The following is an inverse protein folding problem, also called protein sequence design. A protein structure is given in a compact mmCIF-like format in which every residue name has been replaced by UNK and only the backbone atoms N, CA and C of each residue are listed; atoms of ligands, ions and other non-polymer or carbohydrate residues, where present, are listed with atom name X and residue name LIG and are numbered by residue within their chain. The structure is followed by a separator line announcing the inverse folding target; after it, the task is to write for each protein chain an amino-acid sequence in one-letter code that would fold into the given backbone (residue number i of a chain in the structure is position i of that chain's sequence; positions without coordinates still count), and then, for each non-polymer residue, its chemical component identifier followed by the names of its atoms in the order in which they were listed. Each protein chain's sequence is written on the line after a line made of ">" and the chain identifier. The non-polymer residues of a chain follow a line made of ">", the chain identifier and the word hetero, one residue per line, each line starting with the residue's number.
data_IF_386588472573
#
_entry.id   IF_386588472573
#
_cell.length_a   1.000
_cell.length_b   1.000
_cell.length_c   1.000
_cell.angle_alpha   90.00
_cell.angle_beta   90.00
_cell.angle_gamma   90.00
#
_symmetry.space_group_name_H-M   'P 1'
#
loop_
_entity.id
_entity.type
_entity.pdbx_description
1 polymer ?
#
# COMPACT_ATOMS: atom_id res chain seq x y z
N UNK A 1 -51.00 1.10 -2.52
CA UNK A 1 -50.78 2.76 -1.29
C UNK A 1 -49.18 2.65 -0.68
N UNK A 2 -49.67 4.03 -1.30
CA UNK A 2 -48.02 4.62 -0.20
C UNK A 2 -46.55 3.98 0.08
N UNK A 3 -45.81 4.40 -1.00
CA UNK A 3 -44.11 4.31 -0.88
C UNK A 3 -43.91 5.33 0.35
N UNK A 4 -43.58 5.11 1.88
CA UNK A 4 -42.75 5.71 2.58
C UNK A 4 -41.10 6.26 2.27
N UNK A 5 -41.14 6.88 1.83
CA UNK A 5 -39.40 7.42 1.50
C UNK A 5 -38.70 7.33 2.73
N UNK A 6 -37.45 6.95 2.31
CA UNK A 6 -36.22 6.97 3.58
C UNK A 6 -35.62 8.19 2.76
N UNK A 7 -35.62 9.40 3.54
CA UNK A 7 -34.73 10.69 3.50
C UNK A 7 -33.00 10.06 4.10
N UNK A 8 -32.45 9.52 3.53
CA UNK A 8 -31.26 9.21 4.43
C UNK A 8 -30.19 10.40 3.43
N UNK A 9 -29.62 11.32 4.85
CA UNK A 9 -28.44 12.16 4.04
C UNK A 9 -27.07 11.51 2.81
N UNK A 10 -27.41 12.26 2.07
CA UNK A 10 -26.23 12.43 0.95
C UNK A 10 -25.52 13.48 1.33
N UNK A 11 -24.68 13.28 2.53
CA UNK A 11 -23.54 14.33 2.96
C UNK A 11 -22.53 14.74 1.20
N UNK A 12 -22.78 15.38 0.89
CA UNK A 12 -22.14 16.23 -0.12
C UNK A 12 -20.91 16.72 0.47
N UNK A 13 -20.07 15.87 0.66
CA UNK A 13 -18.48 16.35 0.80
C UNK A 13 -17.67 17.35 -0.63
N UNK A 14 -18.21 18.28 -0.25
CA UNK A 14 -17.94 19.39 -1.52
C UNK A 14 -16.03 19.23 -1.33
N UNK A 15 -15.95 18.76 -2.82
CA UNK A 15 -14.79 18.69 -3.93
C UNK A 15 -14.53 20.21 -3.54
N UNK A 16 -13.08 20.59 -2.66
CA UNK A 16 -12.87 22.24 -2.61
C UNK A 16 -11.79 21.79 -4.35
N UNK A 17 -12.06 22.53 -4.88
CA UNK A 17 -11.68 23.08 -6.22
C UNK A 17 -10.94 23.98 -5.44
N UNK A 18 -9.97 23.81 -5.39
CA UNK A 18 -8.56 24.61 -4.93
C UNK A 18 -8.21 25.44 -6.34
N UNK A 19 -8.44 26.60 -6.44
CA UNK A 19 -7.80 27.52 -6.95
C UNK A 19 -6.51 28.34 -6.86
N UNK A 20 -5.46 27.10 -7.13
CA UNK A 20 -4.33 27.79 -7.25
C UNK A 20 -3.82 28.76 -7.79
N UNK A 21 -3.88 30.18 -7.57
CA UNK A 21 -3.29 30.67 -8.69
C UNK A 21 -2.19 31.13 -9.18
N UNK A 22 -1.83 31.19 -10.24
CA UNK A 22 -1.00 30.88 -11.14
C UNK A 22 -0.18 32.07 -11.25
N UNK A 23 0.33 32.65 -9.52
CA UNK A 23 1.65 34.02 -9.40
C UNK A 23 2.93 33.58 -10.54
N UNK A 24 2.38 32.83 -11.94
CA UNK A 24 3.67 32.86 -12.78
C UNK A 24 3.94 34.26 -13.16
N UNK A 25 5.13 34.73 -12.01
CA UNK A 25 5.92 35.76 -12.50
C UNK A 25 7.37 35.01 -12.77
N UNK A 26 8.06 35.44 -14.17
CA UNK A 26 8.54 35.16 -14.58
C UNK A 26 10.20 35.25 -13.82
N UNK A 27 10.62 34.16 -13.60
CA UNK A 27 11.26 33.94 -12.99
C UNK A 27 13.22 34.29 -13.20
N UNK A 28 14.04 35.09 -13.02
CA UNK A 28 15.34 35.15 -13.10
C UNK A 28 16.30 33.82 -13.45
N UNK A 29 16.39 33.75 -14.98
CA UNK A 29 17.25 32.40 -15.25
C UNK A 29 18.64 32.68 -13.91
N UNK A 30 19.16 31.12 -13.08
CA UNK A 30 20.14 30.99 -12.30
C UNK A 30 21.53 31.82 -12.50
N UNK A 31 21.96 31.40 -14.16
CA UNK A 31 23.10 31.97 -14.37
C UNK A 31 22.92 33.73 -14.41
N UNK A 32 22.33 34.38 -13.89
CA UNK A 32 22.26 35.86 -13.87
C UNK A 32 22.50 36.28 -12.36
N UNK A 33 22.72 34.78 -11.66
CA UNK A 33 22.38 35.56 -10.00
C UNK A 33 23.96 35.48 -9.66
N UNK A 34 25.12 35.85 -10.23
CA UNK A 34 26.63 36.29 -10.28
C UNK A 34 27.41 34.78 -9.26
N UNK A 35 27.82 35.56 -8.13
CA UNK A 35 28.82 34.61 -7.22
C UNK A 35 27.86 33.10 -7.23
N UNK A 36 26.60 33.69 -6.87
CA UNK A 36 25.94 32.31 -6.69
C UNK A 36 25.63 31.12 -7.43
N UNK A 37 25.81 31.63 -8.72
CA UNK A 37 25.80 30.85 -9.88
C UNK A 37 27.32 29.82 -10.13
N UNK A 38 28.59 30.92 -9.73
CA UNK A 38 29.84 30.59 -9.80
C UNK A 38 29.91 29.50 -8.75
N UNK A 39 29.26 30.18 -7.35
CA UNK A 39 29.60 28.80 -6.29
C UNK A 39 28.62 27.44 -6.38
N UNK A 40 27.72 26.96 -7.46
CA UNK A 40 27.14 26.22 -8.01
C UNK A 40 27.46 25.67 -8.66
N UNK A 41 28.09 26.31 -9.76
CA UNK A 41 29.17 25.45 -10.40
C UNK A 41 30.48 25.11 -9.93
N UNK A 42 31.19 25.80 -9.17
CA UNK A 42 32.48 25.44 -8.64
C UNK A 42 32.04 25.23 -6.68
N UNK A 43 31.97 23.96 -6.20
CA UNK A 43 31.23 23.96 -4.82
C UNK A 43 32.89 23.80 -4.16
N UNK A 44 34.34 23.37 -4.59
CA UNK A 44 35.63 24.09 -3.98
C UNK A 44 35.49 25.71 -3.75
N UNK A 45 35.36 26.29 -5.41
CA UNK A 45 35.13 28.15 -4.75
C UNK A 45 34.60 28.07 -3.50
N UNK A 46 33.05 27.89 -3.54
CA UNK A 46 32.33 27.86 -2.61
C UNK A 46 32.78 27.57 -1.41
N UNK A 47 33.04 26.37 -1.04
CA UNK A 47 34.15 26.02 0.39
C UNK A 47 34.95 26.95 0.75
N UNK A 48 35.76 27.59 -0.23
CA UNK A 48 37.22 28.89 0.21
C UNK A 48 36.10 29.82 0.47
N UNK A 49 35.66 30.41 -0.43
CA UNK A 49 35.14 31.60 -0.34
C UNK A 49 34.04 31.82 1.03
N UNK A 50 32.79 30.94 1.54
CA UNK A 50 31.91 30.79 2.68
C UNK A 50 32.35 29.48 3.28
N UNK A 51 33.12 28.41 2.73
CA UNK A 51 32.96 27.49 3.52
C UNK A 51 31.70 26.93 3.71
N UNK A 52 31.16 26.08 4.63
CA UNK A 52 30.08 25.00 4.77
C UNK A 52 28.92 26.23 5.32
N UNK A 53 28.87 27.60 5.55
CA UNK A 53 27.62 28.30 5.19
C UNK A 53 26.61 27.63 4.11
N UNK A 54 25.36 28.42 4.87
CA UNK A 54 24.10 27.88 4.10
C UNK A 54 24.40 29.39 2.74
N UNK A 55 24.19 28.45 1.63
CA UNK A 55 23.77 29.64 0.29
C UNK A 55 22.48 29.37 -0.21
N UNK A 56 21.92 30.26 0.34
CA UNK A 56 20.07 30.27 -0.04
C UNK A 56 19.66 31.22 -1.18
N UNK A 57 19.57 30.57 -2.48
CA UNK A 57 18.92 31.03 -3.66
C UNK A 57 17.44 31.43 -4.05
N UNK A 58 17.02 32.39 -4.14
CA UNK A 58 15.28 32.84 -3.95
C UNK A 58 14.99 33.41 -5.35
N UNK A 59 13.97 32.52 -5.63
CA UNK A 59 13.26 33.22 -7.13
C UNK A 59 13.83 32.45 -8.18
N UNK A 60 14.96 32.23 -8.64
CA UNK A 60 15.89 31.56 -9.44
C UNK A 60 14.88 30.44 -10.93
N UNK A 61 14.74 30.81 -11.91
CA UNK A 61 15.02 29.27 -12.83
C UNK A 61 15.72 28.42 -13.13
N UNK A 62 15.78 27.57 -12.91
CA UNK A 62 16.93 26.53 -13.14
C UNK A 62 16.78 25.85 -14.69
N UNK A 63 16.77 26.82 -15.89
CA UNK A 63 16.53 26.00 -16.88
C UNK A 63 18.06 26.66 -17.92
N UNK A 64 18.03 25.55 -19.05
CA UNK A 64 19.49 25.97 -19.97
C UNK A 64 20.53 25.78 -19.54
N UNK A 65 20.72 25.54 -18.01
CA UNK A 65 22.26 25.35 -16.98
C UNK A 65 22.87 23.49 -17.60
N UNK A 66 23.58 23.28 -16.97
CA UNK A 66 24.51 22.28 -17.09
C UNK A 66 25.06 21.98 -15.36
N UNK A 67 24.66 21.06 -14.76
CA UNK A 67 25.27 20.92 -13.62
C UNK A 67 25.57 19.19 -13.56
N UNK A 68 26.49 19.00 -13.63
CA UNK A 68 27.10 17.63 -13.55
C UNK A 68 28.01 16.91 -13.41
N UNK A 69 27.92 16.01 -12.37
CA UNK A 69 29.52 15.45 -11.46
C UNK A 69 29.76 16.08 -10.44
N UNK A 70 28.86 17.33 -9.87
CA UNK A 70 28.77 18.35 -8.48
C UNK A 70 28.71 17.96 -7.81
N UNK A 71 28.81 17.81 -6.18
CA UNK A 71 28.34 17.95 -4.89
C UNK A 71 28.02 19.13 -4.67
N UNK A 72 26.61 19.14 -4.05
CA UNK A 72 25.42 20.00 -3.68
C UNK A 72 25.44 20.23 -2.23
N UNK A 73 25.97 20.92 -1.41
CA UNK A 73 26.07 20.67 0.19
C UNK A 73 25.24 22.04 0.50
N UNK A 74 24.46 22.15 1.81
CA UNK A 74 23.95 23.13 2.97
C UNK A 74 23.27 24.35 1.71
N UNK A 75 22.32 23.90 0.82
CA UNK A 75 21.64 24.54 -0.08
C UNK A 75 20.28 24.92 0.32
N UNK A 76 19.78 26.36 0.69
CA UNK A 76 18.48 26.73 0.62
C UNK A 76 17.78 27.15 -1.04
N UNK A 77 17.08 26.10 -1.80
CA UNK A 77 16.42 27.04 -2.53
C UNK A 77 14.78 27.02 -2.24
N UNK A 78 14.55 28.50 -2.54
CA UNK A 78 13.34 29.09 -1.83
C UNK A 78 12.34 29.63 -3.19
N UNK A 79 11.25 29.35 -3.58
CA UNK A 79 10.30 29.58 -4.52
C UNK A 79 11.40 29.77 -5.90
N UNK A 80 12.11 28.54 -6.38
CA UNK A 80 13.14 28.23 -7.38
C UNK A 80 11.97 27.37 -8.45
N UNK A 81 12.35 27.40 -9.57
CA UNK A 81 11.76 26.46 -10.61
C UNK A 81 12.90 25.88 -11.71
N UNK A 82 12.56 24.27 -11.39
CA UNK A 82 13.66 23.88 -12.14
C UNK A 82 13.06 23.07 -13.47
N UNK A 83 13.61 23.34 -14.72
CA UNK A 83 12.33 23.12 -15.14
C UNK A 83 13.58 22.79 -17.20
N UNK A 84 13.49 21.39 -17.34
CA UNK A 84 14.72 21.35 -18.02
C UNK A 84 14.56 19.16 -18.15
N UNK A 85 14.77 18.78 -19.24
CA UNK A 85 15.56 16.94 -18.86
C UNK A 85 17.03 16.51 -18.56
N UNK A 86 17.28 16.52 -17.64
CA UNK A 86 19.01 15.75 -17.85
C UNK A 86 20.02 16.86 -17.95
N UNK A 87 19.71 18.25 -17.51
CA UNK A 87 20.63 19.12 -17.37
C UNK A 87 21.48 19.55 -15.68
N UNK A 88 20.70 18.81 -14.80
CA UNK A 88 20.96 18.74 -13.83
C UNK A 88 21.23 16.85 -13.36
N UNK A 89 22.47 16.51 -13.36
CA UNK A 89 22.90 15.00 -12.85
C UNK A 89 24.15 15.29 -11.89
N UNK A 90 23.38 15.44 -10.69
CA UNK A 90 24.80 15.74 -9.27
C UNK A 90 25.44 14.59 -9.36
N UNK A 91 26.68 14.25 -8.68
CA UNK A 91 27.02 12.76 -8.13
C UNK A 91 26.46 12.99 -6.70
N UNK A 92 25.68 14.20 -6.09
CA UNK A 92 25.77 14.18 -4.54
C UNK A 92 24.83 15.29 -4.35
N UNK A 93 23.52 15.27 -3.44
CA UNK A 93 22.95 16.64 -3.06
C UNK A 93 22.74 16.13 -1.40
N UNK A 94 23.50 17.33 -0.52
CA UNK A 94 23.51 16.82 0.90
C UNK A 94 22.78 18.40 1.71
N UNK A 95 22.49 17.38 3.05
CA UNK A 95 21.82 18.88 3.89
C UNK A 95 20.97 19.75 3.02
N UNK A 96 20.50 19.84 2.33
CA UNK A 96 19.68 21.07 1.54
C UNK A 96 17.96 20.61 1.46
N UNK A 97 17.58 21.92 0.90
CA UNK A 97 16.54 22.37 1.67
C UNK A 97 15.47 22.84 -0.11
N UNK A 98 14.31 22.69 -0.30
CA UNK A 98 13.82 23.37 -1.43
C UNK A 98 12.36 23.34 -0.68
N UNK A 99 12.17 24.93 -1.18
CA UNK A 99 10.50 25.63 -0.09
C UNK A 99 10.36 26.24 -1.31
N UNK A 100 8.70 25.78 -1.74
CA UNK A 100 7.92 26.33 -2.28
C UNK A 100 8.70 26.05 -4.00
N UNK A 101 9.35 25.18 -4.11
CA UNK A 101 9.74 24.95 -5.26
C UNK A 101 9.09 24.32 -6.35
N UNK A 102 8.89 24.42 -7.77
CA UNK A 102 8.41 23.73 -8.71
C UNK A 102 9.55 23.17 -9.81
N UNK A 103 9.30 21.71 -10.12
CA UNK A 103 9.80 20.81 -10.76
C UNK A 103 8.86 20.66 -12.37
N UNK A 104 9.71 20.60 -13.44
CA UNK A 104 9.24 20.05 -14.81
C UNK A 104 10.33 19.43 -15.68
N UNK A 105 10.00 18.15 -15.12
CA UNK A 105 11.11 17.42 -16.74
C UNK A 105 11.88 16.52 -15.50
N UNK A 106 13.21 16.16 -16.22
CA UNK A 106 13.87 15.40 -15.39
C UNK A 106 15.03 15.51 -14.40
N UNK A 107 15.45 15.28 -13.34
CA UNK A 107 16.31 15.90 -12.16
C UNK A 107 17.07 14.63 -11.75
N UNK A 108 18.28 14.51 -11.94
CA UNK A 108 19.07 13.38 -10.94
C UNK A 108 19.61 14.19 -10.18
N UNK A 109 19.39 14.40 -8.84
CA UNK A 109 20.29 15.02 -7.87
C UNK A 109 21.72 14.13 -7.39
N UNK A 110 21.40 12.72 -7.76
CA UNK A 110 22.54 11.70 -7.12
C UNK A 110 21.92 11.99 -6.39
N UNK A 111 22.96 10.93 -4.88
CA UNK A 111 22.60 10.61 -3.66
C UNK A 111 22.00 11.57 -3.14
N UNK A 112 20.66 11.49 -2.57
CA UNK A 112 20.00 12.64 -2.00
C UNK A 112 20.15 12.40 -0.46
N UNK A 113 21.00 13.03 0.60
CA UNK A 113 21.45 12.66 1.84
C UNK A 113 20.86 13.98 2.99
N UNK A 114 20.10 13.98 3.51
CA UNK A 114 19.36 14.58 4.56
C UNK A 114 19.03 15.92 3.96
N UNK A 115 18.21 15.83 2.72
CA UNK A 115 17.24 16.28 2.11
C UNK A 115 15.94 16.83 2.11
N UNK A 116 15.28 17.98 2.52
CA UNK A 116 14.30 17.67 2.14
C UNK A 116 13.72 19.02 1.25
N UNK A 117 12.20 18.30 0.74
CA UNK A 117 11.66 19.27 -0.40
C UNK A 117 9.85 19.10 0.49
N UNK A 118 9.91 20.88 0.75
CA UNK A 118 9.01 21.13 1.65
C UNK A 118 8.04 21.97 0.78
N UNK A 119 6.40 21.95 0.39
CA UNK A 119 5.95 22.97 -0.34
C UNK A 119 6.02 23.22 -1.75
N UNK A 120 6.46 21.79 -2.39
CA UNK A 120 7.07 21.45 -3.45
C UNK A 120 6.06 20.99 -4.25
N UNK A 121 6.22 21.02 -5.73
CA UNK A 121 5.16 20.56 -6.81
C UNK A 121 5.96 20.10 -8.08
N UNK A 122 5.56 18.98 -8.14
CA UNK A 122 6.35 18.30 -9.63
C UNK A 122 4.84 17.88 -10.27
N UNK A 123 5.03 18.29 -11.76
CA UNK A 123 3.59 18.09 -12.47
C UNK A 123 4.32 17.82 -13.77
N UNK A 124 3.14 16.48 -14.35
CA UNK A 124 3.46 15.82 -15.48
C UNK A 124 4.24 14.66 -15.60
N UNK A 125 5.26 14.64 -16.78
CA UNK A 125 5.97 13.50 -16.76
C UNK A 125 7.79 13.96 -16.01
N UNK A 126 7.41 14.32 -14.52
CA UNK A 126 8.65 15.30 -13.70
C UNK A 126 9.27 13.77 -13.17
N UNK A 127 10.43 13.59 -13.10
CA UNK A 127 11.11 12.64 -12.41
C UNK A 127 12.03 13.70 -11.72
N UNK A 128 12.06 13.28 -10.59
CA UNK A 128 12.85 13.68 -8.92
C UNK A 128 13.16 12.52 -8.24
N UNK A 129 14.66 11.70 -8.80
CA UNK A 129 15.22 10.63 -8.15
C UNK A 129 16.65 10.84 -7.66
N UNK A 130 16.82 10.14 -6.67
CA UNK A 130 17.81 10.06 -5.88
C UNK A 130 18.44 8.83 -6.12
N UNK A 131 19.61 8.53 -5.51
CA UNK A 131 20.38 7.07 -5.77
C UNK A 131 20.48 6.04 -4.71
N UNK A 132 20.78 4.93 -5.11
CA UNK A 132 20.86 4.05 -3.55
C UNK A 132 21.35 4.44 -2.32
N UNK A 133 22.39 5.40 -2.07
CA UNK A 133 22.94 5.37 -1.13
C UNK A 133 21.87 7.00 -0.33
N UNK A 134 21.20 7.47 -0.97
CA UNK A 134 20.21 8.05 -0.34
C UNK A 134 19.54 8.06 1.03
N UNK A 135 19.43 9.13 1.69
CA UNK A 135 18.95 8.69 3.40
C UNK A 135 18.60 9.86 3.79
N UNK A 136 17.59 9.90 4.92
CA UNK A 136 16.82 10.71 5.39
C UNK A 136 16.05 12.13 4.18
N UNK A 137 15.64 11.65 3.29
CA UNK A 137 15.08 11.94 2.15
C UNK A 137 13.16 12.10 2.45
N UNK A 138 13.26 13.54 2.64
CA UNK A 138 11.76 13.56 3.28
C UNK A 138 11.68 14.92 1.75
N UNK A 139 9.89 14.38 1.55
CA UNK A 139 9.52 15.27 1.13
C UNK A 139 7.63 15.95 2.07
N UNK A 140 8.03 16.79 2.02
CA UNK A 140 6.39 17.44 3.54
C UNK A 140 5.63 18.46 2.58
N UNK A 141 4.01 18.55 2.60
CA UNK A 141 3.31 19.17 2.29
C UNK A 141 3.99 18.90 0.69
N UNK A 142 4.32 18.65 -0.06
CA UNK A 142 4.29 18.50 -1.50
C UNK A 142 3.27 17.87 -2.07
N UNK A 143 3.17 18.46 -3.71
CA UNK A 143 2.37 17.86 -4.52
C UNK A 143 2.53 17.32 -6.00
N UNK A 144 2.30 16.47 -6.25
CA UNK A 144 2.71 15.32 -7.67
C UNK A 144 1.43 15.24 -8.35
N UNK A 145 1.09 15.34 -9.82
CA UNK A 145 0.13 15.24 -10.30
C UNK A 145 0.82 14.65 -11.76
N UNK A 146 0.21 13.55 -12.19
CA UNK A 146 0.99 13.26 -13.47
C UNK A 146 -0.28 13.95 -14.81
N UNK A 147 0.26 13.76 -15.98
CA UNK A 147 -0.46 14.33 -17.18
C UNK A 147 -1.69 13.78 -17.03
N UNK A 148 -2.27 12.53 -17.17
CA UNK A 148 -3.64 11.83 -16.94
C UNK A 148 -3.70 10.46 -16.30
N UNK A 149 -4.08 10.47 -16.34
CA UNK A 149 -4.63 8.38 -16.20
C UNK A 149 -3.50 7.24 -16.42
N UNK A 150 -3.35 7.62 -17.89
CA UNK A 150 -1.90 6.97 -18.55
C UNK A 150 -0.83 6.68 -17.87
N UNK A 151 -0.72 5.58 -17.60
CA UNK A 151 0.65 5.12 -16.75
C UNK A 151 1.87 5.68 -17.29
N UNK A 152 2.20 5.42 -18.39
CA UNK A 152 3.17 6.53 -19.58
C UNK A 152 3.20 7.80 -19.22
N UNK A 153 3.18 8.39 -18.92
CA UNK A 153 2.43 10.12 -18.58
C UNK A 153 2.54 10.49 -17.20
N UNK A 154 2.87 9.48 -16.52
CA UNK A 154 2.93 9.55 -14.86
C UNK A 154 5.08 9.90 -14.47
N UNK A 155 4.86 10.51 -14.00
CA UNK A 155 6.10 11.46 -13.01
C UNK A 155 6.54 10.32 -11.95
N UNK A 156 7.68 10.66 -11.21
CA UNK A 156 8.40 9.76 -10.19
C UNK A 156 9.27 10.58 -9.53
N UNK A 157 8.87 10.12 -8.28
CA UNK A 157 9.50 10.89 -7.15
C UNK A 157 10.04 9.96 -6.02
N UNK A 158 11.09 10.13 -5.57
CA UNK A 158 11.85 9.61 -4.50
C UNK A 158 13.15 9.29 -4.53
N UNK A 159 13.92 7.74 -4.03
CA UNK A 159 14.83 7.52 -4.32
C UNK A 159 15.08 5.95 -4.26
N UNK A 160 15.80 5.23 -4.88
CA UNK A 160 16.76 3.88 -5.21
C UNK A 160 16.90 3.38 -3.45
N UNK A 161 16.40 4.36 -2.35
CA UNK A 161 16.76 3.48 -0.82
C UNK A 161 15.58 4.38 -0.46
N UNK A 162 16.13 4.91 0.78
CA UNK A 162 15.04 6.11 1.35
C UNK A 162 14.56 6.78 0.75
N UNK A 163 12.73 6.93 1.24
CA UNK A 163 12.01 8.14 1.32
C UNK A 163 10.31 8.24 2.49
N UNK A 164 10.71 9.75 2.28
CA UNK A 164 9.59 9.72 3.36
C UNK A 164 8.41 10.65 2.96
N UNK A 165 7.21 10.33 2.69
CA UNK A 165 6.16 11.44 2.09
C UNK A 165 5.29 11.95 3.28
N UNK A 166 4.81 13.01 3.69
CA UNK A 166 4.63 13.80 5.45
C UNK A 166 3.35 14.74 4.53
N UNK A 167 1.95 14.24 4.43
CA UNK A 167 1.10 15.35 4.48
C UNK A 167 1.43 16.01 2.58
N UNK A 168 1.59 15.06 2.06
CA UNK A 168 1.84 15.26 0.53
C UNK A 168 0.27 14.68 -0.30
N UNK A 169 0.30 15.28 -1.45
CA UNK A 169 -0.75 15.24 -2.20
C UNK A 169 0.12 14.60 -3.34
N UNK A 170 -0.93 13.11 -3.92
CA UNK A 170 -0.23 12.57 -5.15
C UNK A 170 -1.00 12.03 -6.24
N UNK A 171 -1.05 12.10 -7.47
CA UNK A 171 -2.03 12.00 -8.89
C UNK A 171 -0.84 11.21 -9.66
N UNK A 172 -1.82 10.16 -10.34
CA UNK A 172 -1.45 9.21 -11.01
C UNK A 172 0.23 9.60 -11.37
N UNK A 173 1.00 9.01 -10.41
CA UNK A 173 2.23 9.01 -10.42
C UNK A 173 3.18 7.98 -9.36
N UNK A 174 4.05 8.07 -9.27
CA UNK A 174 5.23 7.07 -8.90
C UNK A 174 5.87 7.65 -7.73
N UNK A 175 6.04 7.09 -6.54
CA UNK A 175 6.22 7.11 -5.89
C UNK A 175 7.27 6.04 -5.27
N UNK A 176 8.90 6.69 -4.94
CA UNK A 176 9.99 5.61 -4.81
C UNK A 176 10.37 5.47 -3.74
N UNK A 177 10.71 4.41 -2.86
CA UNK A 177 11.19 4.52 -1.37
C UNK A 177 11.60 2.82 -1.34
N UNK A 178 12.99 2.75 -2.35
CA UNK A 178 13.24 1.43 -2.12
C UNK A 178 13.56 0.27 -1.31
N UNK A 179 14.47 0.98 -0.54
CA UNK A 179 14.87 0.36 0.63
C UNK A 179 14.02 0.75 2.33
N UNK A 180 13.17 2.04 1.95
CA UNK A 180 12.03 2.59 3.10
C UNK A 180 11.50 3.50 2.45
N UNK A 181 9.97 3.30 1.99
CA UNK A 181 8.88 4.08 2.13
C UNK A 181 8.13 4.16 3.39
N UNK A 182 8.03 5.44 3.44
CA UNK A 182 7.02 6.26 4.48
C UNK A 182 6.19 7.12 3.85
N UNK A 183 4.81 6.52 3.92
CA UNK A 183 3.65 7.87 3.78
C UNK A 183 2.94 7.72 5.12
N UNK A 184 2.86 9.22 5.06
CA UNK A 184 2.28 9.74 6.75
C UNK A 184 1.14 10.68 6.48
N UNK A 185 -0.14 11.03 6.94
CA UNK A 185 -0.63 11.74 6.32
C UNK A 185 -1.28 11.92 4.89
N UNK A 186 -0.88 11.34 3.95
CA UNK A 186 -0.65 11.55 2.46
C UNK A 186 -2.37 11.73 2.13
N UNK A 187 -2.65 12.08 1.02
CA UNK A 187 -3.68 12.20 0.22
C UNK A 187 -3.35 11.69 -1.72
N UNK A 188 -3.61 10.54 -1.56
CA UNK A 188 -2.67 9.73 -3.06
C UNK A 188 -4.21 9.48 -3.92
N UNK A 189 -3.75 9.12 -4.94
CA UNK A 189 -5.06 8.85 -6.43
C UNK A 189 -4.01 7.93 -6.95
N UNK A 190 -4.76 7.06 -7.50
CA UNK A 190 -3.74 6.05 -8.39
C UNK A 190 -2.34 6.14 -7.87
N UNK A 191 -1.26 5.29 -7.86
CA UNK A 191 -0.22 5.49 -7.30
C UNK A 191 0.82 4.25 -7.65
N UNK A 192 1.64 3.80 -8.29
CA UNK A 192 2.52 3.22 -8.30
C UNK A 192 3.58 2.90 -7.16
N UNK A 193 3.82 2.46 -6.60
CA UNK A 193 4.25 2.49 -5.09
C UNK A 193 5.98 0.96 -5.29
N UNK A 194 5.93 0.51 -6.22
CA UNK A 194 5.73 -0.65 -6.37
C UNK A 194 7.91 -0.92 -5.24
N UNK A 195 8.00 -1.32 -5.02
CA UNK A 195 9.43 -1.75 -4.41
C UNK A 195 10.56 -2.87 -5.11
N UNK A 196 11.04 -2.03 -5.73
CA UNK A 196 11.96 -3.36 -6.56
C UNK A 196 13.53 -4.01 -6.07
N UNK A 197 12.98 -5.58 -5.92
CA UNK A 197 14.35 -5.77 -5.68
C UNK A 197 16.03 -5.57 -5.78
N UNK A 198 16.00 -5.41 -6.83
CA UNK A 198 17.30 -5.36 -7.65
C UNK A 198 18.12 -4.20 -6.43
N UNK A 199 17.24 -3.37 -5.49
CA UNK A 199 17.83 -2.49 -4.10
C UNK A 199 17.78 -3.26 -2.92
N UNK A 200 17.47 -4.25 -2.86
CA UNK A 200 17.28 -5.10 -1.25
C UNK A 200 15.61 -5.26 -1.03
N UNK A 201 14.81 -4.49 -1.55
CA UNK A 201 13.76 -4.57 -1.36
C UNK A 201 13.32 -3.49 0.02
N UNK A 202 11.64 -3.03 0.46
CA UNK A 202 11.39 -2.19 0.92
C UNK A 202 10.76 -2.78 2.21
N UNK A 203 10.89 -1.52 3.35
CA UNK A 203 10.27 -1.39 4.68
C UNK A 203 8.91 0.05 4.22
N UNK A 204 7.77 -0.60 3.72
CA UNK A 204 6.72 -0.11 3.59
C UNK A 204 5.69 0.31 4.87
N UNK A 205 5.55 1.94 5.46
CA UNK A 205 4.72 2.04 6.33
C UNK A 205 3.52 3.10 5.92
N UNK A 206 2.97 2.59 5.75
CA UNK A 206 1.36 4.10 5.77
C UNK A 206 0.47 4.17 6.69
N UNK A 207 0.70 5.25 7.41
CA UNK A 207 -0.11 5.71 8.48
C UNK A 207 -1.15 6.85 8.07
N UNK A 208 -2.45 7.39 8.58
CA UNK A 208 -3.54 8.01 8.39
C UNK A 208 -3.37 8.78 7.12
N UNK A 209 -3.47 8.25 6.10
CA UNK A 209 -3.44 8.19 4.72
C UNK A 209 -5.34 8.02 4.16
N UNK A 210 -5.34 8.30 2.96
CA UNK A 210 -6.50 8.13 2.28
C UNK A 210 -5.99 7.68 0.87
N UNK A 211 -6.33 6.77 0.62
CA UNK A 211 -5.91 6.35 -0.76
C UNK A 211 -7.09 6.16 -1.86
N UNK A 212 -7.39 6.79 -2.76
CA UNK A 212 -8.14 6.93 -3.76
C UNK A 212 -7.73 5.89 -4.72
N UNK A 213 -8.66 5.45 -5.63
CA UNK A 213 -8.09 4.80 -6.52
C UNK A 213 -7.36 3.00 -6.27
N UNK A 214 -5.92 3.22 -7.34
CA UNK A 214 -5.29 2.18 -6.48
C UNK A 214 -4.12 2.55 -6.04
N UNK A 215 -3.41 1.57 -4.53
CA UNK A 215 -2.24 1.75 -4.41
C UNK A 215 -1.44 0.59 -5.03
N UNK A 216 -0.65 0.38 -5.75
CA UNK A 216 -0.08 -0.52 -6.46
C UNK A 216 1.41 -0.58 -6.13
N UNK A 217 1.04 -2.40 -5.34
CA UNK A 217 2.86 -2.88 -4.61
C UNK A 217 2.84 -3.62 -5.09
N UNK A 218 2.37 -4.31 -6.08
CA UNK A 218 2.13 -5.79 -7.00
C UNK A 218 3.47 -5.85 -8.32
N UNK A 219 3.59 -7.52 -7.99
CA UNK A 219 3.95 -7.67 -9.23
C UNK A 219 5.71 -8.49 -8.96
N UNK A 220 5.99 -9.48 -9.43
CA UNK A 220 6.95 -10.62 -9.67
C UNK A 220 8.26 -10.13 -9.04
N UNK A 221 8.79 -8.79 -9.51
CA UNK A 221 10.16 -7.86 -8.90
C UNK A 221 9.67 -7.20 -7.50
N UNK A 222 8.86 -7.11 -7.10
CA UNK A 222 8.17 -6.49 -5.71
C UNK A 222 9.02 -7.11 -4.50
N UNK A 223 9.46 -6.41 -3.33
CA UNK A 223 10.08 -6.78 -2.58
C UNK A 223 10.02 -6.30 -0.92
N UNK A 224 8.91 -6.50 -0.51
CA UNK A 224 8.62 -5.51 0.78
C UNK A 224 9.53 -6.31 1.52
N UNK A 225 9.99 -5.57 2.99
CA UNK A 225 10.93 -6.67 4.02
C UNK A 225 9.99 -6.41 5.35
N UNK A 226 8.46 -5.53 4.93
CA UNK A 226 7.44 -5.38 5.74
C UNK A 226 6.57 -4.65 5.40
N UNK A 227 5.13 -4.43 5.70
CA UNK A 227 4.16 -3.69 4.92
C UNK A 227 3.17 -3.13 6.12
N UNK A 228 3.19 -2.32 7.00
CA UNK A 228 2.43 -2.32 8.04
C UNK A 228 1.48 -0.52 7.20
N UNK A 229 -0.36 -1.02 7.48
CA UNK A 229 -0.96 0.06 7.30
C UNK A 229 -1.74 0.06 8.07
N UNK A 230 -1.54 1.33 8.53
CA UNK A 230 -2.72 1.71 10.23
C UNK A 230 -3.30 3.23 9.62
N UNK A 231 -4.89 3.17 10.42
CA UNK A 231 -6.02 4.41 10.49
C UNK A 231 -5.85 5.31 8.90
N UNK A 232 -6.23 4.21 7.90
CA UNK A 232 -6.25 4.59 6.57
C UNK A 232 -7.29 4.23 5.93
N UNK A 233 -7.74 5.45 5.26
CA UNK A 233 -8.89 4.80 4.17
C UNK A 233 -8.37 4.80 3.12
N UNK A 234 -8.64 3.26 2.64
CA UNK A 234 -8.33 3.03 1.19
C UNK A 234 -9.19 2.43 0.24
N UNK A 235 -9.68 2.42 -0.94
CA UNK A 235 -10.23 1.87 -1.89
C UNK A 235 -9.66 0.85 -2.82
N UNK A 236 -8.53 0.71 -2.77
CA UNK A 236 -7.78 -0.93 -3.59
C UNK A 236 -6.16 -0.61 -3.51
N UNK A 237 -5.95 -1.95 -2.45
CA UNK A 237 -4.56 -2.27 -2.28
C UNK A 237 -4.36 -3.41 -2.91
N UNK A 238 -3.33 -3.23 -3.97
CA UNK A 238 -2.73 -4.52 -4.74
C UNK A 238 -1.51 -5.01 -4.04
N UNK A 239 -1.13 -5.99 -3.62
CA UNK A 239 -0.10 -6.97 -3.48
C UNK A 239 -0.23 -8.00 -4.27
N UNK A 240 -0.55 -8.38 -5.30
CA UNK A 240 -0.65 -9.48 -6.15
C UNK A 240 0.95 -9.86 -6.34
N UNK A 241 1.27 -10.87 -6.40
CA UNK A 241 3.01 -11.56 -6.82
C UNK A 241 3.75 -10.55 -6.03
N UNK A 242 3.18 -9.92 -5.32
CA UNK A 242 4.65 -9.20 -4.15
C UNK A 242 5.30 -10.25 -3.51
N UNK A 243 6.54 -10.25 -2.64
CA UNK A 243 7.09 -11.08 -1.89
C UNK A 243 7.42 -10.12 -1.14
N UNK A 244 6.50 -10.76 0.58
CA UNK A 244 7.08 -9.89 1.51
C UNK A 244 8.04 -10.85 2.46
N UNK A 245 9.20 -10.71 2.93
CA UNK A 245 10.10 -11.36 4.05
C UNK A 245 9.66 -11.33 5.40
N UNK A 246 8.86 -10.18 6.05
CA UNK A 246 8.46 -9.92 7.30
C UNK A 246 6.73 -10.43 7.36
N UNK A 247 6.31 -9.55 7.68
CA UNK A 247 4.97 -9.29 8.20
C UNK A 247 3.71 -8.48 6.95
N UNK A 248 2.62 -8.19 6.93
CA UNK A 248 1.86 -7.71 6.65
C UNK A 248 1.02 -6.93 7.69
N UNK A 249 0.78 -6.15 7.77
CA UNK A 249 -0.24 -5.87 9.16
C UNK A 249 -1.29 -4.58 8.76
N UNK A 250 -2.31 -4.58 8.96
CA UNK A 250 -3.55 -3.83 8.46
C UNK A 250 -4.07 -3.60 9.67
N UNK A 251 -4.16 -2.38 10.24
CA UNK A 251 -5.66 -1.95 11.64
C UNK A 251 -5.74 -0.81 11.46
N UNK A 252 -7.03 -0.88 12.05
CA UNK A 252 -7.90 0.97 12.03
C UNK A 252 -8.12 0.90 10.31
N UNK A 253 -8.22 0.22 9.47
CA UNK A 253 -8.59 0.19 8.10
C UNK A 253 -9.91 0.74 7.65
N UNK A 254 -10.42 1.06 7.26
CA UNK A 254 -11.57 1.36 6.38
C UNK A 254 -11.19 1.21 4.41
N UNK A 255 -11.23 0.15 4.51
CA UNK A 255 -10.81 -0.42 2.69
C UNK A 255 -12.19 -0.75 2.08
N UNK A 256 -11.68 -0.78 0.72
CA UNK A 256 -12.64 -1.30 -0.62
C UNK A 256 -11.66 -2.37 -0.33
N UNK A 257 -11.68 -3.25 -1.71
CA UNK A 257 -10.90 -4.13 -2.08
C UNK A 257 -9.43 -4.47 -1.97
N UNK A 258 -8.65 -5.38 -1.34
CA UNK A 258 -7.51 -5.36 -1.08
C UNK A 258 -6.64 -7.13 -1.47
N UNK A 259 -6.12 -7.29 -2.41
CA UNK A 259 -5.38 -8.12 -3.24
C UNK A 259 -4.16 -8.52 -2.15
N UNK A 260 -4.28 -9.23 -1.27
CA UNK A 260 -3.05 -10.28 -0.80
C UNK A 260 -2.88 -11.23 -1.07
N UNK A 261 -3.02 -11.34 -3.03
CA UNK A 261 -2.54 -12.90 -3.30
C UNK A 261 -0.90 -12.30 -3.27
N UNK A 262 -0.03 -12.68 -2.28
CA UNK A 262 1.09 -12.62 -2.48
C UNK A 262 1.92 -13.66 -2.36
N UNK A 263 2.95 -13.98 -3.24
CA UNK A 263 4.10 -15.04 -3.40
C UNK A 263 4.41 -15.83 -2.29
N UNK A 264 4.84 -14.63 -0.90
CA UNK A 264 4.84 -15.71 -0.16
C UNK A 264 4.54 -14.09 1.28
N UNK A 265 4.80 -14.78 2.42
CA UNK A 265 4.74 -13.97 3.61
C UNK A 265 4.84 -14.34 4.74
N UNK A 266 5.48 -14.01 5.61
CA UNK A 266 6.16 -14.13 6.93
C UNK A 266 4.70 -14.23 8.06
N UNK A 267 3.71 -13.73 7.73
CA UNK A 267 2.34 -13.51 8.19
C UNK A 267 1.45 -12.08 7.38
N UNK A 268 0.41 -12.48 7.91
CA UNK A 268 -0.22 -10.86 7.36
C UNK A 268 -1.70 -11.25 8.67
N UNK A 269 -1.84 -9.96 8.92
CA UNK A 269 -2.51 -9.56 10.27
C UNK A 269 -3.51 -8.53 9.83
N UNK A 270 -4.83 -8.76 10.24
CA UNK A 270 -5.98 -7.75 10.33
C UNK A 270 -6.35 -7.68 11.12
N UNK A 271 -6.89 -6.26 11.86
CA UNK A 271 -6.97 -5.76 13.10
C UNK A 271 -8.04 -4.45 13.33
N UNK A 272 -9.37 -4.81 13.76
CA UNK A 272 -9.96 -3.82 14.16
C UNK A 272 -10.84 -3.06 12.28
N UNK A 273 -11.11 -3.39 11.49
CA UNK A 273 -11.20 -2.75 10.27
C UNK A 273 -12.41 -3.13 9.79
N UNK A 274 -12.71 -2.64 8.52
CA UNK A 274 -13.78 -2.44 7.98
C UNK A 274 -13.06 -2.68 6.24
N UNK A 275 -13.82 -3.72 5.44
CA UNK A 275 -13.20 -3.95 3.95
C UNK A 275 -14.34 -4.12 3.64
N UNK A 276 -15.17 -3.05 2.80
CA UNK A 276 -16.01 -2.86 2.24
C UNK A 276 -15.99 -3.94 0.58
N UNK A 277 -15.08 -4.09 0.14
CA UNK A 277 -14.74 -4.22 -1.49
C UNK A 277 -15.14 -3.46 -2.29
N UNK A 278 -14.83 -3.69 -3.81
CA UNK A 278 -14.72 -2.32 -4.63
C UNK A 278 -16.53 -2.66 -5.55
N UNK A 279 -17.50 -3.06 -4.57
CA UNK A 279 -19.04 -3.92 -5.41
C UNK A 279 -19.07 -5.35 -6.21
N UNK A 280 -17.87 -5.55 -6.16
CA UNK A 280 -17.69 -7.03 -6.62
C UNK A 280 -16.31 -8.12 -5.99
N UNK A 281 -15.35 -7.39 -5.76
CA UNK A 281 -14.61 -8.04 -5.09
C UNK A 281 -14.22 -7.42 -3.61
N UNK A 282 -13.78 -8.20 -2.30
CA UNK A 282 -13.80 -7.96 -0.99
C UNK A 282 -12.30 -7.69 -0.78
N UNK A 283 -12.03 -8.95 -0.61
CA UNK A 283 -11.11 -9.32 -0.23
C UNK A 283 -10.40 -10.92 -0.63
N UNK A 284 -8.43 -11.05 -0.93
CA UNK A 284 -8.58 -12.63 -1.52
C UNK A 284 -6.94 -12.29 -0.83
N UNK A 285 -6.54 -13.06 -0.35
CA UNK A 285 -5.34 -13.94 0.23
C UNK A 285 -4.85 -15.39 -0.12
N UNK A 286 -4.06 -15.86 -0.68
CA UNK A 286 -3.25 -17.23 -1.38
C UNK A 286 -2.37 -17.63 -0.01
N UNK A 287 -3.39 -18.48 0.90
CA UNK A 287 -2.66 -19.23 2.34
C UNK A 287 -1.90 -19.91 1.91
N UNK A 288 -1.36 -20.88 0.65
CA UNK A 288 -0.01 -21.14 0.36
C UNK A 288 1.14 -20.34 0.06
N UNK A 289 1.07 -18.95 0.50
CA UNK A 289 2.33 -18.18 0.16
C UNK A 289 2.23 -18.19 2.02
N UNK A 290 1.38 -17.66 2.79
CA UNK A 290 1.48 -16.78 4.00
C UNK A 290 1.61 -18.36 5.07
N UNK A 291 2.68 -17.76 5.91
CA UNK A 291 2.91 -18.41 7.10
C UNK A 291 1.85 -18.53 8.08
N UNK A 292 1.44 -17.18 8.48
CA UNK A 292 -0.10 -17.26 9.41
C UNK A 292 -0.76 -16.10 8.91
N UNK A 293 -2.05 -16.74 8.81
CA UNK A 293 -3.31 -15.25 8.57
C UNK A 293 -3.92 -15.36 9.87
N UNK A 294 -4.06 -13.99 10.34
CA UNK A 294 -4.77 -13.25 11.56
C UNK A 294 -5.89 -12.61 11.39
N UNK A 295 -6.88 -12.72 11.40
CA UNK A 295 -8.32 -11.83 11.28
C UNK A 295 -8.74 -11.44 12.66
N UNK A 296 -8.77 -10.00 13.08
CA UNK A 296 -9.62 -9.95 14.80
C UNK A 296 -10.12 -8.71 14.37
N UNK A 297 -11.59 -8.43 14.72
CA UNK A 297 -12.61 -7.76 14.69
C UNK A 297 -12.71 -6.87 13.78
N UNK A 298 -13.27 -7.57 12.10
CA UNK A 298 -12.91 -7.39 11.15
C UNK A 298 -14.59 -7.29 10.42
N UNK A 299 -14.75 -6.31 9.88
CA UNK A 299 -16.26 -6.12 9.36
C UNK A 299 -16.05 -6.39 7.61
N UNK A 300 -16.28 -7.02 6.96
CA UNK A 300 -16.50 -7.55 5.50
C UNK A 300 -17.28 -6.86 4.90
N UNK A 301 -17.87 -6.01 3.88
CA UNK A 301 -18.79 -5.79 3.38
C UNK A 301 -18.98 -6.57 2.27
N UNK A 302 -20.06 -6.53 1.11
CA UNK A 302 -20.72 -7.39 0.22
C UNK A 302 -22.06 -8.00 0.81
N UNK A 303 -22.50 -8.80 -0.23
CA UNK A 303 -23.64 -9.80 -0.07
C UNK A 303 -23.30 -10.97 -0.44
N UNK A 304 -24.40 -11.71 -0.88
CA UNK A 304 -24.78 -13.27 -1.61
C UNK A 304 -24.26 -12.99 -2.95
N UNK A 305 -24.17 -11.94 -3.61
CA UNK A 305 -24.10 -11.39 -4.97
C UNK A 305 -22.45 -11.33 -5.44
N UNK A 306 -21.47 -10.11 -4.12
CA UNK A 306 -20.65 -10.19 -4.28
C UNK A 306 -19.02 -11.33 -4.31
N UNK A 307 -18.28 -11.49 -4.70
CA UNK A 307 -17.15 -12.30 -4.69
C UNK A 307 -16.49 -12.23 -3.40
N UNK A 308 -16.51 -13.91 -2.47
CA UNK A 308 -16.32 -14.31 -1.49
C UNK A 308 -15.22 -13.57 -0.48
N UNK A 309 -15.10 -13.26 0.54
CA UNK A 309 -14.08 -13.13 1.27
C UNK A 309 -13.03 -14.86 0.80
N UNK A 310 -11.69 -14.22 -0.07
CA UNK A 310 -11.09 -15.85 -0.33
C UNK A 310 -9.65 -15.69 0.85
N UNK A 311 -9.47 -17.08 1.50
CA UNK A 311 -8.51 -17.18 1.94
C UNK A 311 -8.28 -18.85 1.75
N UNK A 312 -7.75 -19.10 0.32
CA UNK A 312 -7.73 -20.34 -0.20
C UNK A 312 -6.55 -20.64 -0.52
N UNK A 313 -6.34 -21.83 -1.07
CA UNK A 313 -5.12 -22.12 -1.71
C UNK A 313 -3.91 -23.00 -0.82
N UNK A 314 -2.99 -23.56 -0.80
CA UNK A 314 -2.23 -24.63 0.07
C UNK A 314 -2.33 -25.72 -0.55
N UNK A 315 -3.42 -26.60 -1.34
CA UNK A 315 -3.64 -28.07 -1.60
C UNK A 315 -4.32 -27.80 -3.15
N UNK A 316 -4.17 -28.96 -4.03
CA UNK A 316 -4.88 -28.94 -5.02
C UNK A 316 -4.99 -30.84 -5.60
N UNK A 317 -6.19 -30.95 -5.51
CA UNK A 317 -6.83 -32.30 -6.50
C UNK A 317 -6.37 -33.13 -7.63
N UNK A 318 -5.53 -32.27 -8.01
CA UNK A 318 -4.93 -32.57 -9.60
C UNK A 318 -3.38 -32.89 -9.64
N UNK A 319 -2.46 -32.62 -9.10
CA UNK A 319 -1.32 -33.10 -8.31
C UNK A 319 -0.89 -33.08 -7.12
N UNK A 320 -0.73 -34.23 -6.19
CA UNK A 320 -0.22 -34.64 -5.13
C UNK A 320 1.32 -33.54 -5.33
N UNK A 321 1.93 -33.38 -6.23
CA UNK A 321 2.89 -32.79 -6.06
C UNK A 321 3.11 -30.77 -6.23
N UNK A 322 1.52 -30.38 -5.98
CA UNK A 322 1.01 -29.20 -5.93
C UNK A 322 0.79 -29.06 -4.72
N UNK A 323 0.99 -29.66 -3.90
CA UNK A 323 0.82 -29.63 -2.35
C UNK A 323 1.87 -28.28 -1.90
N UNK A 324 1.36 -26.99 -2.33
CA UNK A 324 1.80 -26.35 -1.66
C UNK A 324 1.50 -26.04 -0.40
N UNK A 325 3.11 -25.51 0.44
CA UNK A 325 3.15 -24.91 1.54
C UNK A 325 2.60 -24.95 2.47
N UNK A 326 2.19 -26.20 3.66
CA UNK A 326 1.34 -26.12 4.36
C UNK A 326 1.59 -24.38 5.41
N UNK A 327 0.58 -23.36 5.50
CA UNK A 327 -0.16 -22.37 6.41
C UNK A 327 0.44 -23.04 7.94
N UNK A 328 1.08 -22.23 8.73
CA UNK A 328 1.35 -22.82 10.30
C UNK A 328 -0.09 -22.17 10.83
N UNK A 329 -0.65 -21.24 10.63
CA UNK A 329 -1.73 -21.00 11.02
C UNK A 329 -2.91 -19.87 10.39
N UNK A 330 -4.05 -20.44 10.44
CA UNK A 330 -5.56 -19.40 9.79
C UNK A 330 -6.53 -18.91 11.02
N UNK A 331 -5.97 -18.03 11.66
CA UNK A 331 -7.03 -17.35 13.32
C UNK A 331 -8.31 -16.57 12.71
N UNK A 332 -9.21 -16.73 12.40
CA UNK A 332 -10.42 -15.75 12.18
C UNK A 332 -11.05 -15.16 13.35
N UNK A 333 -11.02 -14.26 14.03
CA UNK A 333 -12.03 -13.83 15.46
C UNK A 333 -12.60 -13.19 14.99
N UNK A 334 -13.45 -12.57 15.87
CA UNK A 334 -14.45 -11.67 16.39
C UNK A 334 -14.72 -10.72 14.75
N UNK A 335 -15.25 -11.36 13.98
CA UNK A 335 -16.12 -10.75 12.86
C UNK A 335 -16.80 -11.31 12.05
N UNK A 336 -17.11 -10.18 11.09
CA UNK A 336 -18.61 -10.52 10.42
C UNK A 336 -18.39 -10.78 8.50
N UNK A 337 -18.76 -11.62 8.11
CA UNK A 337 -18.25 -12.22 6.72
C UNK A 337 -19.53 -13.02 6.40
N UNK A 338 -20.02 -12.06 4.87
CA UNK A 338 -21.34 -12.46 4.22
C UNK A 338 -20.63 -13.76 3.55
N UNK A 339 -19.66 -13.90 2.52
CA UNK A 339 -19.12 -15.52 2.26
C UNK A 339 -17.75 -15.55 2.86
N UNK A 340 -17.49 -16.54 3.24
CA UNK A 340 -16.39 -17.14 3.24
C UNK A 340 -15.75 -18.00 1.87
N UNK A 341 -15.09 -18.00 1.43
CA UNK A 341 -14.47 -19.18 0.87
C UNK A 341 -12.75 -19.17 1.40
N UNK A 342 -12.65 -20.53 1.93
CA UNK A 342 -11.73 -21.20 3.06
C UNK A 342 -11.47 -22.65 1.91
N UNK A 343 -11.53 -22.80 0.72
CA UNK A 343 -11.42 -24.15 0.32
C UNK A 343 -10.05 -24.33 -0.25
N UNK A 344 -9.76 -25.75 -0.34
CA UNK A 344 -8.52 -26.17 -0.82
C UNK A 344 -7.72 -25.75 0.23
N UNK A 345 -7.66 -25.59 1.25
CA UNK A 345 -6.42 -25.40 2.65
C UNK A 345 -5.42 -26.61 2.42
N UNK A 346 -4.28 -25.92 2.94
CA UNK A 346 -3.20 -26.61 3.59
C UNK A 346 -2.97 -26.57 4.85
N UNK A 347 -3.20 -26.35 6.12
CA UNK A 347 -2.90 -25.80 7.20
C UNK A 347 -2.86 -26.41 8.27
N UNK A 348 -1.71 -26.50 9.07
CA UNK A 348 -1.31 -26.89 10.86
C UNK A 348 -3.11 -26.57 11.51
N UNK A 349 -3.06 -25.44 11.80
CA UNK A 349 -4.12 -25.08 12.29
C UNK A 349 -5.52 -23.68 11.54
N UNK A 350 -6.55 -24.37 11.89
CA UNK A 350 -7.70 -23.51 11.59
C UNK A 350 -8.67 -23.38 12.38
N UNK A 351 -8.73 -21.75 12.92
CA UNK A 351 -9.32 -21.38 13.83
C UNK A 351 -10.97 -20.54 13.48
N UNK A 352 -12.09 -20.64 13.52
CA UNK A 352 -13.29 -19.62 13.87
C UNK A 352 -13.81 -19.30 15.18
N UNK A 353 -13.30 -18.28 15.20
CA UNK A 353 -13.75 -18.09 16.77
C UNK A 353 -14.90 -16.96 17.14
N UNK A 354 -15.91 -17.44 17.57
CA UNK A 354 -16.69 -15.58 17.73
C UNK A 354 -17.06 -14.60 16.42
N UNK A 355 -17.18 -16.14 15.20
CA UNK A 355 -17.44 -14.85 14.34
C UNK A 355 -19.23 -14.67 14.26
N UNK A 356 -19.65 -14.10 13.22
CA UNK A 356 -21.11 -14.24 12.44
C UNK A 356 -20.84 -14.41 10.83
N UNK A 357 -21.10 -15.51 10.31
CA UNK A 357 -20.75 -16.05 9.17
C UNK A 357 -22.52 -16.13 8.14
N UNK A 358 -22.32 -15.66 7.01
CA UNK A 358 -23.70 -16.40 6.62
C UNK A 358 -23.23 -17.64 5.57
N UNK A 359 -21.88 -17.58 4.73
CA UNK A 359 -22.02 -18.59 4.02
C UNK A 359 -20.37 -18.90 4.33
N UNK A 360 -20.21 -20.38 4.40
CA UNK A 360 -18.70 -20.72 4.58
C UNK A 360 -18.14 -21.70 3.47
N UNK A 361 -17.48 -21.88 2.88
CA UNK A 361 -16.51 -23.09 2.22
C UNK A 361 -15.52 -23.59 2.10
N UNK A 362 -15.60 -24.53 3.32
CA UNK A 362 -14.30 -25.20 3.76
C UNK A 362 -13.48 -26.25 2.81
N UNK A 363 -14.53 -26.85 1.55
CA UNK A 363 -14.60 -28.05 0.62
C UNK A 363 -12.86 -28.23 0.59
N UNK A 364 -12.33 -29.35 0.41
CA UNK A 364 -11.40 -30.36 -0.15
C UNK A 364 -10.19 -29.17 0.83
N UNK A 365 -9.66 -29.01 1.81
CA UNK A 365 -8.76 -28.66 2.96
C UNK A 365 -8.64 -29.75 3.42
N UNK A 366 -6.77 -29.52 3.77
CA UNK A 366 -6.43 -30.24 4.59
C UNK A 366 -5.98 -29.71 6.31
N UNK A 367 -6.52 -29.97 7.11
CA UNK A 367 -6.22 -29.65 8.26
C UNK A 367 -5.78 -30.25 9.55
N UNK A 368 -4.63 -29.36 10.09
CA UNK A 368 -3.80 -31.07 11.20
C UNK A 368 -5.40 -30.58 12.38
N UNK A 369 -5.30 -29.13 12.87
CA UNK A 369 -6.13 -28.98 14.04
C UNK A 369 -7.28 -27.81 13.70
N UNK A 370 -8.33 -28.46 13.85
CA UNK A 370 -9.63 -27.47 13.05
C UNK A 370 -10.40 -27.27 14.14
N UNK A 371 -10.45 -25.32 14.74
CA UNK A 371 -11.58 -25.41 15.75
C UNK A 371 -13.07 -24.34 15.48
N UNK A 372 -13.69 -24.47 15.51
CA UNK A 372 -14.93 -23.61 15.33
C UNK A 372 -15.49 -23.42 16.44
N UNK A 373 -15.84 -22.46 16.90
CA UNK A 373 -15.51 -22.03 18.84
C UNK A 373 -16.59 -20.48 18.18
N UNK A 374 -17.82 -20.48 19.26
CA UNK A 374 -18.96 -19.18 19.44
C UNK A 374 -18.93 -18.62 17.66
N UNK A 375 -18.63 -19.19 16.88
CA UNK A 375 -18.92 -18.83 15.41
C UNK A 375 -20.12 -19.31 15.22
N UNK A 376 -21.41 -18.27 14.76
CA UNK A 376 -22.71 -17.77 14.01
C UNK A 376 -22.75 -18.44 12.50
N UNK A 377 -23.30 -19.39 11.96
CA UNK A 377 -23.28 -19.73 10.33
C UNK A 377 -24.52 -19.94 10.21
N UNK A 378 -24.97 -18.77 9.63
CA UNK A 378 -26.44 -18.98 9.30
C UNK A 378 -27.38 -19.39 7.75
N UNK A 379 -26.41 -19.76 7.23
CA UNK A 379 -26.69 -19.14 5.45
C UNK A 379 -25.66 -21.76 5.27
N UNK A 380 -25.12 -21.37 3.79
CA UNK A 380 -24.44 -22.61 3.98
C UNK A 380 -23.57 -23.38 4.86
N UNK A 381 -22.82 -24.01 5.05
CA UNK A 381 -21.36 -24.47 5.15
C UNK A 381 -21.35 -25.57 4.72
N UNK A 382 -19.51 -25.93 3.84
CA UNK A 382 -19.34 -26.99 3.09
C UNK A 382 -17.59 -27.50 3.53
N UNK A 383 -18.08 -28.59 3.90
CA UNK A 383 -17.30 -29.87 4.07
C UNK A 383 -16.74 -30.81 3.26
N UNK A 384 -17.21 -30.62 1.94
CA UNK A 384 -16.88 -31.53 1.01
C UNK A 384 -15.66 -31.70 0.59
N UNK A 385 -15.04 -33.49 0.89
CA UNK A 385 -13.79 -33.73 0.82
C UNK A 385 -12.85 -33.38 1.98
N UNK A 386 -13.36 -32.16 2.55
CA UNK A 386 -12.53 -31.83 3.89
C UNK A 386 -11.66 -33.15 5.07
N UNK A 387 -10.78 -32.68 5.07
CA UNK A 387 -10.11 -34.09 5.85
C UNK A 387 -9.73 -32.85 7.30
N UNK A 388 -9.58 -33.10 8.46
CA UNK A 388 -9.32 -32.97 9.57
C UNK A 388 -8.16 -33.93 10.69
N UNK A 389 -7.05 -33.63 11.25
CA UNK A 389 -6.67 -34.30 12.12
C UNK A 389 -7.22 -34.79 13.62
N UNK A 390 -7.24 -33.11 14.12
CA UNK A 390 -7.84 -33.01 15.40
C UNK A 390 -9.00 -32.28 15.34
N UNK A 391 -9.95 -32.25 15.75
CA UNK A 391 -11.35 -31.25 15.73
C UNK A 391 -12.08 -30.81 16.73
N UNK A 392 -12.15 -29.56 16.79
CA UNK A 392 -13.35 -29.24 17.76
C UNK A 392 -14.41 -28.25 17.18
N UNK A 393 -15.41 -28.80 16.53
CA UNK A 393 -16.26 -28.05 15.86
C UNK A 393 -17.87 -27.98 17.12
N UNK A 394 -17.95 -26.89 17.51
CA UNK A 394 -19.10 -26.27 18.16
C UNK A 394 -19.79 -25.24 17.52
N UNK A 395 -21.27 -25.68 16.65
CA UNK A 395 -22.38 -24.40 16.01
C UNK A 395 -23.31 -24.58 17.13
N UNK A 396 -23.08 -24.34 18.29
CA UNK A 396 -24.11 -24.33 19.03
C UNK A 396 -24.46 -22.55 19.05
N UNK A 397 -23.59 -21.92 18.58
CA UNK A 397 -23.86 -20.22 18.90
C UNK A 397 -24.92 -19.77 17.97
N UNK A 398 -25.47 -20.67 16.77
CA UNK A 398 -26.74 -20.58 16.02
C UNK A 398 -26.11 -21.04 14.61
N UNK A 399 -26.72 -21.84 14.41
CA UNK A 399 -26.69 -22.28 12.49
C UNK A 399 -28.47 -22.59 12.62
N UNK A 400 -28.66 -21.84 11.49
CA UNK A 400 -30.31 -21.45 11.10
C UNK A 400 -30.88 -21.66 9.70
N UNK A 401 -31.40 -22.60 9.57
CA UNK A 401 -31.87 -23.65 8.54
C UNK A 401 -30.44 -23.56 7.21
N UNK A 402 -30.63 -25.30 7.26
CA UNK A 402 -30.01 -25.72 5.90
C UNK A 402 -28.97 -26.81 6.43
N UNK A 403 -28.51 -27.26 7.13
CA UNK A 403 -27.16 -28.26 7.03
C UNK A 403 -25.81 -27.91 6.84
N UNK A 404 -24.87 -28.90 7.40
CA UNK A 404 -23.48 -28.33 6.64
C UNK A 404 -23.98 -29.61 5.58
N UNK A 405 -24.29 -28.69 4.20
CA UNK A 405 -25.15 -28.93 3.02
C UNK A 405 -24.28 -29.86 2.27
N UNK A 406 -23.02 -29.82 2.31
CA UNK A 406 -21.56 -31.23 1.87
C UNK A 406 -20.97 -31.68 2.68
N UNK A 407 -20.89 -32.58 3.28
CA UNK A 407 -20.00 -33.52 3.79
C UNK A 407 -19.60 -34.70 2.90
N UNK A 408 -19.78 -35.19 1.82
CA UNK A 408 -19.57 -36.24 1.23
C UNK A 408 -17.82 -36.33 1.07
N UNK A 409 -17.05 -37.27 1.23
CA UNK A 409 -15.77 -37.53 1.37
C UNK A 409 -15.02 -36.82 2.20
N UNK A 410 -16.19 -36.06 3.83
CA UNK A 410 -15.54 -35.35 4.84
C UNK A 410 -15.38 -36.40 6.05
N UNK A 411 -14.09 -36.11 6.79
CA UNK A 411 -14.46 -36.69 7.87
C UNK A 411 -14.73 -35.65 9.33
N UNK A 412 -15.52 -35.02 8.98
CA UNK A 412 -15.50 -33.79 9.64
C UNK A 412 -16.87 -34.36 10.66
N UNK A 413 -16.80 -34.33 11.93
CA UNK A 413 -17.45 -34.22 13.51
C UNK A 413 -17.95 -33.22 13.57
N UNK A 414 -19.40 -32.94 14.11
CA UNK A 414 -20.13 -31.83 14.38
C UNK A 414 -20.86 -32.47 15.82
N UNK A 415 -20.64 -31.37 16.65
CA UNK A 415 -20.99 -31.91 18.14
C UNK A 415 -22.79 -32.10 18.32
N UNK A 416 -23.20 -33.31 18.55
CA UNK A 416 -24.77 -32.96 19.11
C UNK A 416 -25.03 -31.95 19.59
N UNK A 417 -25.99 -31.19 18.75
CA UNK A 417 -26.95 -30.31 19.71
C UNK A 417 -27.98 -30.68 20.99
N UNK A 418 -27.72 -30.06 22.11
CA UNK A 418 -28.37 -29.91 22.71
C UNK A 418 -30.05 -30.13 23.05
N UNK A 419 -31.00 -30.98 22.68
CA UNK A 419 -32.14 -31.23 22.20
C UNK A 419 -32.51 -30.11 23.49
N UNK A 420 -32.85 -28.88 23.05
CA UNK A 420 -33.76 -27.21 23.83
C UNK A 420 -35.40 -27.83 23.88
#
# INVERSE_FOLDING_TARGET
>A
MRRRGFLGGVATMAGGAFSYAESSMNKTNIKSFGKIYSHLQDPALRTKDIGDSVLVIDGAEFSGVNFADLIWRNLRFVNCDFIGAYEIKLERLEQSLFENCRFGGIHSFGDMVDVKFLRCQARGRTFIQGQSDSKNLVFEKCSFVGKSSEPNEWGSVGSYAQATFMACEAKWFNLRGHSKLDLVDCSIEDVNAVPWHEHGGSHVFIDKCKLRGTLDLSGGGSLLLSLTVQDTVLENLDLRDATVKGDVTMERIKGGYINAYVRQAGGLRIRNSQILGNGRKIFEAYAGGIQSIEIDTVVFGGDLSSEPVTIAGGFSLKSADRISNISQSIDIRNSTIPTLDASYLHTQRLVLQDNQIMRANMSNSRVADLEISGTRITGKLDFHGTQATQQKVDLSAGSTFGRVDQMDGSNIRLQPRSTR
#
